data_IF_690015528373
#
_entry.id   IF_690015528373
#
_cell.length_a   1.000
_cell.length_b   1.000
_cell.length_c   1.000
_cell.angle_alpha   90.00
_cell.angle_beta   90.00
_cell.angle_gamma   90.00
#
_symmetry.space_group_name_H-M   'P 1'
#
loop_
_entity.id
_entity.type
_entity.pdbx_description
1 polymer ?
#
# COMPACT_ATOMS: atom_id res chain seq x y z
N UNK A 1 0.93 -14.83 45.40
CA UNK A 1 -0.10 -13.37 45.43
C UNK A 1 0.97 -12.44 45.62
N UNK A 2 2.12 -11.97 44.60
CA UNK A 2 2.74 -11.42 44.94
C UNK A 2 2.02 -9.30 44.87
N UNK A 3 2.01 -9.07 45.66
CA UNK A 3 1.37 -7.55 45.86
C UNK A 3 2.23 -6.55 44.94
N UNK A 4 1.63 -6.29 43.72
CA UNK A 4 1.99 -5.36 43.22
C UNK A 4 2.44 -3.70 43.89
N UNK A 5 3.36 -3.49 44.16
CA UNK A 5 4.35 -2.47 44.28
C UNK A 5 3.49 -1.54 43.23
N UNK A 6 2.44 -0.34 43.66
CA UNK A 6 2.48 0.95 42.70
C UNK A 6 3.31 1.71 42.87
N UNK A 7 4.39 1.70 42.04
CA UNK A 7 5.16 2.76 41.71
C UNK A 7 4.45 3.81 41.74
N UNK A 8 4.15 5.12 42.30
CA UNK A 8 3.93 6.26 42.02
C UNK A 8 2.91 6.55 41.45
N UNK A 9 2.72 7.29 40.34
CA UNK A 9 1.19 7.51 39.77
C UNK A 9 0.91 6.67 38.65
N UNK A 10 1.61 5.51 38.22
CA UNK A 10 1.28 4.56 37.12
C UNK A 10 0.88 3.36 37.82
N UNK A 11 -0.26 3.21 36.73
CA UNK A 11 -1.03 1.92 37.29
C UNK A 11 -1.23 1.26 36.04
N UNK A 12 -0.74 0.06 36.23
CA UNK A 12 -0.85 -0.68 34.91
C UNK A 12 -2.83 -1.20 34.93
N UNK A 13 -3.70 -1.00 35.01
CA UNK A 13 -5.10 -0.54 34.80
C UNK A 13 -5.13 0.27 33.87
N UNK A 14 -4.73 1.70 33.50
CA UNK A 14 -4.17 2.43 32.11
C UNK A 14 -3.70 2.10 31.16
N UNK A 15 -3.05 1.06 31.48
CA UNK A 15 -2.12 0.88 30.07
C UNK A 15 -2.83 0.28 29.12
N UNK A 16 -2.85 1.11 27.95
CA UNK A 16 -3.50 0.85 26.50
C UNK A 16 -2.27 0.20 25.34
N UNK A 17 -2.58 -0.77 24.77
CA UNK A 17 -1.50 -0.53 23.88
C UNK A 17 -1.54 0.48 22.84
N UNK A 18 -0.27 0.86 22.73
CA UNK A 18 -0.38 2.63 21.76
C UNK A 18 0.27 1.87 20.28
N UNK A 19 -0.23 0.87 19.84
CA UNK A 19 0.47 0.21 18.47
C UNK A 19 -0.66 0.45 17.74
N UNK A 20 -0.71 0.98 16.25
CA UNK A 20 -1.60 0.83 14.83
C UNK A 20 -1.04 0.28 14.32
N UNK A 21 -0.09 -0.80 14.42
CA UNK A 21 0.43 -2.30 13.52
C UNK A 21 -0.21 -3.25 14.11
N UNK A 22 -0.59 -4.09 12.59
CA UNK A 22 -1.40 -5.84 13.01
C UNK A 22 -0.97 -6.00 11.94
N UNK A 23 -0.20 -7.87 12.45
CA UNK A 23 0.43 -8.53 11.70
C UNK A 23 -0.39 -9.69 11.93
N UNK A 24 -0.46 -10.38 10.80
CA UNK A 24 -1.45 -11.79 10.54
C UNK A 24 -0.06 -12.66 9.76
N UNK A 25 0.46 -13.99 10.10
CA UNK A 25 1.13 -14.92 9.41
C UNK A 25 1.03 -16.14 9.49
N UNK A 26 0.51 -16.82 8.40
CA UNK A 26 0.37 -18.58 8.54
C UNK A 26 1.76 -19.52 8.81
N UNK A 27 1.96 -20.07 9.64
CA UNK A 27 3.07 -20.57 9.99
C UNK A 27 3.48 -21.75 9.16
N UNK A 28 2.99 -22.29 8.26
CA UNK A 28 2.64 -22.97 7.59
C UNK A 28 2.62 -22.74 5.92
N UNK A 29 3.05 -20.76 6.11
CA UNK A 29 2.86 -20.29 4.46
C UNK A 29 1.67 -20.83 3.59
N UNK A 30 0.76 -21.41 4.55
CA UNK A 30 -0.51 -21.39 3.49
C UNK A 30 -1.45 -20.45 3.24
N UNK A 31 -1.47 -19.75 1.97
CA UNK A 31 -2.04 -19.53 1.25
C UNK A 31 -3.60 -19.22 1.61
N UNK A 32 -4.32 -18.34 2.19
CA UNK A 32 -5.96 -18.75 2.32
C UNK A 32 -6.41 -16.84 2.62
N UNK A 33 -7.25 -16.84 1.90
CA UNK A 33 -8.43 -15.56 2.15
C UNK A 33 -8.42 -14.93 3.65
N UNK A 34 -9.27 -16.15 4.34
CA UNK A 34 -9.63 -15.59 6.11
C UNK A 34 -7.87 -14.91 6.54
N UNK A 35 -6.41 -15.35 6.51
CA UNK A 35 -5.56 -14.64 6.63
C UNK A 35 -5.84 -13.35 6.26
N UNK A 36 -6.32 -12.30 5.10
CA UNK A 36 -6.66 -11.39 5.11
C UNK A 36 -7.57 -10.46 5.50
N UNK A 37 -8.82 -11.56 5.82
CA UNK A 37 -9.83 -11.28 6.72
C UNK A 37 -9.48 -10.75 7.99
N UNK A 38 -8.38 -11.81 8.24
CA UNK A 38 -7.97 -11.18 10.12
C UNK A 38 -7.47 -10.48 10.31
N UNK A 39 -6.31 -10.12 9.00
CA UNK A 39 -5.60 -8.63 8.93
C UNK A 39 -6.66 -7.64 8.62
N UNK A 40 -7.37 -7.49 8.40
CA UNK A 40 -8.32 -6.80 8.06
C UNK A 40 -8.97 -6.09 9.76
N UNK A 41 -10.04 -7.01 9.99
CA UNK A 41 -10.41 -7.01 11.06
C UNK A 41 -8.88 -6.53 12.28
N UNK A 42 -8.28 -6.74 12.48
CA UNK A 42 -6.88 -6.41 13.36
C UNK A 42 -7.15 -4.85 13.08
N UNK A 43 -7.02 -4.48 11.35
CA UNK A 43 -6.98 -2.81 11.29
C UNK A 43 -8.46 -2.29 11.91
N UNK A 44 -9.19 -2.98 11.41
CA UNK A 44 -11.02 -2.70 12.15
C UNK A 44 -10.70 -2.30 14.13
N UNK A 45 -10.26 -3.24 14.51
CA UNK A 45 -10.05 -3.28 15.83
C UNK A 45 -9.24 -1.77 16.47
N UNK A 46 -8.47 -1.25 15.63
CA UNK A 46 -7.31 -0.71 15.72
C UNK A 46 -7.83 0.55 15.73
N UNK A 47 -9.10 1.01 15.26
CA UNK A 47 -9.52 2.70 15.20
C UNK A 47 -9.60 3.38 16.10
N UNK A 48 -9.32 3.00 17.29
CA UNK A 48 -8.65 4.12 18.20
C UNK A 48 -7.27 4.66 18.37
N UNK A 49 -7.27 3.75 17.41
CA UNK A 49 -5.39 4.29 16.70
C UNK A 49 -5.57 5.27 15.43
N UNK A 50 -6.48 4.81 15.08
CA UNK A 50 -6.72 6.61 13.85
C UNK A 50 -6.96 7.42 14.07
N UNK A 51 -6.67 8.03 13.29
CA UNK A 51 -7.46 9.52 13.69
C UNK A 51 -8.38 10.28 12.12
N UNK A 52 -9.48 11.15 12.60
CA UNK A 52 -10.16 11.16 11.76
C UNK A 52 -9.83 12.81 11.88
N UNK A 53 -9.78 13.42 10.27
CA UNK A 53 -9.67 15.12 10.15
C UNK A 53 -11.15 15.57 10.48
N UNK A 54 -11.37 16.96 10.05
CA UNK A 54 -12.92 17.61 10.35
C UNK A 54 -14.08 16.94 10.09
N UNK A 55 -13.96 15.69 8.88
CA UNK A 55 -14.67 15.26 8.64
C UNK A 55 -14.83 13.83 9.41
N UNK A 56 -15.91 12.98 9.56
CA UNK A 56 -15.76 11.58 10.02
C UNK A 56 -15.54 10.48 9.30
N UNK A 57 -16.04 10.59 7.75
CA UNK A 57 -15.68 9.90 6.80
C UNK A 57 -14.18 10.05 5.96
N UNK A 58 -12.88 11.23 6.60
CA UNK A 58 -11.92 11.25 6.16
C UNK A 58 -10.69 10.95 7.10
N UNK A 59 -9.75 10.10 6.81
CA UNK A 59 -9.08 9.28 7.80
C UNK A 59 -7.88 10.29 7.20
N UNK A 60 -6.37 9.65 8.75
CA UNK A 60 -4.98 10.02 8.50
C UNK A 60 -4.49 9.18 7.41
N UNK A 61 -4.88 7.88 7.18
CA UNK A 61 -4.62 7.11 6.46
C UNK A 61 -4.63 5.27 7.07
N UNK A 62 -4.68 4.97 6.17
CA UNK A 62 -4.82 3.31 6.60
C UNK A 62 -4.32 2.38 5.58
N UNK A 63 -4.15 0.82 5.84
CA UNK A 63 -3.89 0.29 4.80
C UNK A 63 -3.54 -1.30 5.11
N UNK A 64 -3.05 -1.41 4.56
CA UNK A 64 -2.77 -3.69 3.96
C UNK A 64 -1.80 -3.69 3.30
N UNK A 65 -1.01 -4.72 3.51
CA UNK A 65 0.14 -5.23 2.56
C UNK A 65 -0.03 -6.45 2.73
N UNK A 66 -0.28 -7.42 1.56
CA UNK A 66 -0.43 -8.68 1.30
C UNK A 66 0.33 -9.60 0.71
N UNK A 67 0.83 -10.53 0.26
CA UNK A 67 1.79 -11.34 -0.66
C UNK A 67 0.79 -11.31 -2.57
N UNK A 68 1.02 -11.27 -3.32
CA UNK A 68 0.50 -11.12 -4.53
C UNK A 68 -0.47 -12.26 -4.67
N UNK A 69 -1.37 -12.06 -5.06
CA UNK A 69 -2.62 -13.04 -5.08
C UNK A 69 -2.69 -13.34 -6.50
N UNK A 70 -2.03 -14.38 -7.01
CA UNK A 70 -1.84 -14.86 -8.45
C UNK A 70 -3.00 -15.20 -9.04
N UNK A 71 -4.16 -16.10 -8.97
CA UNK A 71 -5.15 -16.77 -9.09
C UNK A 71 -6.37 -15.08 -9.76
N UNK A 72 -5.88 -14.40 -8.68
CA UNK A 72 -6.92 -13.29 -8.52
C UNK A 72 -6.33 -12.79 -10.06
N UNK A 73 -5.26 -12.26 -9.56
CA UNK A 73 -4.67 -11.33 -11.02
C UNK A 73 -4.70 -12.05 -12.45
N UNK A 74 -4.14 -12.93 -11.78
CA UNK A 74 -4.57 -13.92 -13.82
C UNK A 74 -5.74 -13.67 -14.41
N UNK A 75 -6.69 -14.50 -13.72
CA UNK A 75 -8.24 -14.20 -14.05
C UNK A 75 -9.06 -13.16 -14.33
N UNK A 76 -8.75 -11.68 -13.19
CA UNK A 76 -8.73 -10.50 -13.73
C UNK A 76 -7.82 -9.87 -14.85
N UNK A 77 -6.98 -9.62 -15.40
CA UNK A 77 -6.16 -9.79 -16.56
C UNK A 77 -6.63 -10.62 -17.83
N UNK A 78 -6.92 -11.61 -17.41
CA UNK A 78 -7.44 -12.84 -19.05
C UNK A 78 -8.70 -12.15 -19.49
N UNK A 79 -9.44 -12.05 -18.49
CA UNK A 79 -10.94 -10.98 -18.74
C UNK A 79 -10.77 -10.00 -19.27
N UNK A 80 -9.19 -9.29 -19.74
CA UNK A 80 -8.98 -8.23 -20.38
C UNK A 80 -7.94 -8.22 -21.64
N UNK A 81 -7.74 -9.41 -21.63
CA UNK A 81 -6.71 -9.87 -23.31
C UNK A 81 -5.50 -10.18 -22.69
N UNK A 82 -5.38 -9.79 -21.61
CA UNK A 82 -3.49 -9.33 -20.95
C UNK A 82 -3.37 -10.86 -20.44
N UNK A 83 -2.12 -11.50 -21.03
CA UNK A 83 -1.50 -12.85 -20.25
C UNK A 83 -0.67 -12.62 -19.24
N UNK A 84 -0.90 -13.16 -18.12
CA UNK A 84 -0.36 -13.19 -17.17
C UNK A 84 1.18 -14.16 -16.58
N UNK A 85 2.29 -14.34 -16.91
CA UNK A 85 2.90 -14.91 -16.76
C UNK A 85 3.11 -15.85 -15.46
N UNK A 86 3.59 -16.72 -15.39
CA UNK A 86 3.43 -17.73 -14.48
C UNK A 86 4.22 -16.69 -12.69
N UNK A 87 3.55 -17.77 -11.84
CA UNK A 87 3.76 -16.95 -10.39
C UNK A 87 5.36 -16.93 -9.88
N UNK A 88 5.86 -15.91 -9.26
CA UNK A 88 7.37 -15.63 -10.15
C UNK A 88 8.13 -15.01 -11.07
N UNK A 89 7.16 -14.85 -12.07
CA UNK A 89 8.14 -14.49 -13.31
C UNK A 89 7.14 -12.97 -13.91
N UNK A 90 6.97 -12.32 -12.65
CA UNK A 90 6.39 -11.32 -13.41
C UNK A 90 6.61 -10.13 -11.71
N UNK A 91 6.35 -9.30 -11.87
CA UNK A 91 6.41 -7.91 -10.64
C UNK A 91 4.89 -7.63 -10.65
N UNK A 92 4.39 -6.89 -9.73
CA UNK A 92 2.98 -5.56 -9.53
C UNK A 92 3.45 -4.35 -8.65
N UNK A 93 2.97 -3.24 -9.77
CA UNK A 93 3.34 -2.40 -8.94
C UNK A 93 1.89 -1.72 -8.73
N UNK A 94 1.97 -1.09 -7.64
CA UNK A 94 0.38 -0.27 -7.22
C UNK A 94 0.92 1.18 -7.16
N UNK A 95 -0.19 2.18 -8.08
CA UNK A 95 0.45 3.48 -8.99
C UNK A 95 -1.03 4.46 -8.27
N UNK A 96 -0.43 5.09 -7.74
CA UNK A 96 -1.13 6.32 -7.72
C UNK A 96 -0.61 7.17 -8.88
N UNK A 97 -1.72 7.73 -10.15
CA UNK A 97 -1.42 8.81 -10.65
C UNK A 97 -1.85 9.84 -10.64
N UNK A 98 -1.54 11.20 -10.88
CA UNK A 98 -2.54 12.66 -10.82
C UNK A 98 -3.82 12.11 -11.90
N UNK A 99 -4.83 13.26 -10.91
CA UNK A 99 -5.95 12.73 -11.26
C UNK A 99 -6.93 13.79 -12.63
N UNK A 100 -5.51 14.74 -12.85
CA UNK A 100 -5.75 15.53 -14.61
C UNK A 100 -5.38 15.08 -15.19
N UNK A 101 -6.65 15.29 -16.85
CA UNK A 101 -6.38 15.31 -17.71
C UNK A 101 -5.12 15.12 -18.67
N UNK A 102 -4.64 13.60 -18.74
CA UNK A 102 -3.55 13.62 -19.59
C UNK A 102 -2.06 13.34 -18.92
N UNK A 103 -2.68 13.32 -17.59
CA UNK A 103 -1.32 13.17 -16.73
C UNK A 103 -0.89 12.03 -16.35
N UNK A 104 -1.52 10.98 -16.52
CA UNK A 104 -1.86 9.55 -16.07
C UNK A 104 -1.11 8.74 -17.11
N UNK A 105 -1.08 9.53 -18.73
CA UNK A 105 -0.90 8.37 -19.64
C UNK A 105 0.54 9.19 -19.71
N UNK A 106 1.21 10.68 -19.60
CA UNK A 106 2.07 10.82 -19.49
C UNK A 106 3.05 10.26 -18.19
N UNK A 107 2.70 9.91 -17.17
CA UNK A 107 3.33 9.13 -16.27
C UNK A 107 3.53 7.84 -16.85
N UNK A 108 2.46 7.13 -16.96
CA UNK A 108 2.47 5.57 -17.68
C UNK A 108 3.62 5.31 -18.46
N UNK A 109 4.17 6.64 -20.05
CA UNK A 109 4.87 6.92 -21.04
C UNK A 109 6.07 6.54 -20.38
N UNK A 110 6.95 7.60 -19.25
CA UNK A 110 7.39 7.79 -18.79
C UNK A 110 8.18 6.74 -17.99
N UNK A 111 7.46 5.93 -17.77
CA UNK A 111 7.72 4.90 -16.87
C UNK A 111 7.66 3.62 -17.52
N UNK A 112 7.24 3.50 -18.89
CA UNK A 112 7.44 2.72 -19.40
C UNK A 112 8.48 2.23 -20.25
N UNK A 113 9.11 3.76 -20.90
CA UNK A 113 10.47 3.75 -20.99
C UNK A 113 11.45 3.76 -19.87
N UNK A 114 10.98 4.16 -18.58
CA UNK A 114 12.51 3.80 -17.56
C UNK A 114 12.28 2.03 -17.56
N UNK A 115 10.87 1.73 -17.77
CA UNK A 115 10.96 0.41 -18.02
C UNK A 115 12.16 -0.57 -18.81
N UNK A 116 11.48 -0.29 -19.67
CA UNK A 116 12.69 -0.51 -20.85
C UNK A 116 13.93 -0.12 -20.95
N UNK A 117 14.40 1.06 -20.63
CA UNK A 117 15.64 1.51 -20.36
C UNK A 117 16.71 0.50 -19.16
N UNK A 118 15.64 -0.15 -18.50
CA UNK A 118 16.26 -1.53 -17.75
C UNK A 118 16.40 -2.79 -17.76
N UNK A 119 15.22 -3.13 -18.93
CA UNK A 119 15.09 -4.28 -19.60
C UNK A 119 14.05 -4.85 -19.27
N UNK A 120 12.92 -4.37 -18.92
CA UNK A 120 11.80 -4.79 -18.03
C UNK A 120 10.41 -4.87 -19.06
N UNK A 121 10.13 -5.50 -19.36
CA UNK A 121 8.72 -5.29 -20.36
C UNK A 121 7.58 -4.84 -19.52
N UNK A 122 6.78 -3.91 -19.85
CA UNK A 122 5.16 -3.75 -19.11
C UNK A 122 4.27 -4.79 -19.92
N UNK A 123 3.77 -5.43 -18.83
CA UNK A 123 3.06 -6.52 -19.61
C UNK A 123 0.80 -5.48 -19.50
N UNK A 124 1.03 -5.12 -18.69
CA UNK A 124 -0.43 -4.05 -18.81
C UNK A 124 -0.75 -3.51 -17.72
N UNK A 125 -1.34 -2.91 -17.53
CA UNK A 125 -1.87 -2.05 -16.41
C UNK A 125 -3.43 -2.62 -15.78
N UNK A 126 -4.19 -2.26 -15.25
CA UNK A 126 -5.48 -2.90 -14.32
C UNK A 126 -5.73 -1.62 -13.73
N UNK A 127 -6.58 -0.87 -13.76
CA UNK A 127 -7.72 0.19 -12.91
C UNK A 127 -8.08 -0.93 -11.76
N UNK A 128 -7.68 -0.11 -10.67
CA UNK A 128 -8.04 -0.73 -9.38
C UNK A 128 -9.70 -0.33 -8.77
N UNK A 129 -10.53 -1.27 -9.23
CA UNK A 129 -12.14 -1.20 -8.23
C UNK A 129 -12.38 -0.35 -7.17
N UNK A 130 -12.54 0.66 -6.61
CA UNK A 130 -12.77 1.46 -5.74
C UNK A 130 -14.02 2.16 -5.61
N UNK A 131 -14.70 1.95 -3.99
CA UNK A 131 -15.87 2.33 -3.92
C UNK A 131 -15.99 3.81 -3.17
N UNK A 132 -16.11 4.62 -3.78
CA UNK A 132 -15.92 6.38 -3.65
C UNK A 132 -16.85 6.80 -2.63
N UNK A 133 -17.95 6.11 -2.42
CA UNK A 133 -19.11 6.75 -1.47
C UNK A 133 -18.77 6.11 -0.26
N UNK A 134 -17.11 5.62 -0.06
CA UNK A 134 -17.29 5.47 1.66
C UNK A 134 -16.19 6.31 2.07
N UNK A 135 -15.55 7.59 1.37
CA UNK A 135 -14.83 8.26 1.93
C UNK A 135 -15.38 10.00 1.98
N UNK A 136 -14.69 10.51 2.41
CA UNK A 136 -15.29 12.11 2.71
C UNK A 136 -14.71 13.24 1.74
N UNK A 137 -15.65 14.17 1.91
CA UNK A 137 -15.22 15.37 0.35
C UNK A 137 -13.89 15.80 0.48
N UNK A 138 -13.50 15.45 1.49
CA UNK A 138 -11.96 15.86 1.57
C UNK A 138 -10.96 14.91 1.22
N UNK A 139 -10.89 13.63 1.32
CA UNK A 139 -9.95 12.72 0.85
C UNK A 139 -10.56 12.58 -0.87
N UNK A 140 -12.03 12.64 -1.02
CA UNK A 140 -12.01 12.15 -2.90
C UNK A 140 -11.65 13.54 -3.31
N UNK A 141 -11.49 14.48 -3.00
CA UNK A 141 -11.33 16.02 -3.61
C UNK A 141 -9.43 15.87 -4.47
N UNK A 142 -8.81 15.26 -3.62
CA UNK A 142 -7.56 14.74 -3.39
C UNK A 142 -7.39 13.60 -4.08
N UNK A 143 -8.25 12.33 -4.27
CA UNK A 143 -7.79 11.07 -4.97
C UNK A 143 -7.51 10.46 -6.10
N UNK A 144 -6.07 10.10 -6.11
CA UNK A 144 -5.31 9.69 -7.02
C UNK A 144 -6.04 8.79 -8.15
N UNK A 145 -5.90 8.43 -9.52
CA UNK A 145 -5.86 7.95 -10.00
C UNK A 145 -5.44 6.45 -9.92
N UNK A 146 -5.93 5.04 -9.55
CA UNK A 146 -5.30 3.89 -8.93
C UNK A 146 -5.13 2.78 -9.73
N UNK A 147 -3.92 2.09 -10.45
CA UNK A 147 -3.61 1.02 -11.17
C UNK A 147 -2.77 0.31 -10.49
N UNK A 148 -2.53 -0.80 -11.36
CA UNK A 148 -1.58 -1.87 -10.98
C UNK A 148 -1.59 -1.63 -12.46
N UNK A 149 0.42 -2.01 -12.25
CA UNK A 149 1.14 -1.99 -13.32
C UNK A 149 1.98 -3.89 -13.24
N UNK A 150 1.46 -4.37 -14.03
CA UNK A 150 2.33 -5.76 -14.28
C UNK A 150 3.54 -5.68 -15.32
N UNK A 151 5.13 -5.85 -14.40
CA UNK A 151 5.86 -6.52 -15.17
C UNK A 151 6.44 -7.64 -15.28
N UNK A 152 7.01 -8.43 -16.78
CA UNK A 152 7.66 -9.22 -16.75
C UNK A 152 8.77 -8.99 -16.47
N UNK A 153 9.54 -10.37 -15.52
CA UNK A 153 11.07 -10.89 -15.10
C UNK A 153 11.57 -10.99 -16.33
N UNK A 154 12.76 -10.37 -16.42
CA UNK A 154 13.92 -10.68 -17.73
C UNK A 154 14.10 -11.97 -17.71
N UNK A 155 14.71 -12.68 -19.13
CA UNK A 155 14.76 -14.30 -19.03
C UNK A 155 16.44 -14.16 -18.32
N UNK A 156 16.53 -13.09 -18.58
CA UNK A 156 18.02 -13.94 -18.03
C UNK A 156 17.96 -13.68 -16.44
N UNK A 157 17.83 -13.23 -15.74
CA UNK A 157 17.25 -12.88 -14.35
C UNK A 157 16.76 -14.30 -13.66
N UNK A 158 18.14 -15.11 -13.11
CA UNK A 158 17.41 -16.48 -12.60
C UNK A 158 17.32 -16.14 -10.87
N UNK A 159 17.91 -15.25 -10.00
CA UNK A 159 18.01 -15.07 -8.89
C UNK A 159 16.17 -14.07 -8.38
N UNK A 160 15.69 -14.59 -7.78
CA UNK A 160 14.44 -13.69 -7.44
C UNK A 160 14.56 -12.63 -6.56
N UNK A 161 15.69 -12.36 -5.99
CA UNK A 161 16.69 -11.06 -5.49
C UNK A 161 16.89 -10.14 -6.02
N UNK A 162 17.64 -10.65 -7.20
CA UNK A 162 18.37 -9.81 -8.46
C UNK A 162 17.08 -8.64 -8.84
N UNK A 163 15.85 -9.68 -9.33
CA UNK A 163 14.64 -8.98 -10.01
C UNK A 163 13.82 -8.05 -8.62
N UNK A 164 13.95 -8.26 -7.32
CA UNK A 164 13.04 -7.12 -6.42
C UNK A 164 14.42 -6.31 -6.40
N UNK A 165 15.57 -6.32 -6.82
CA UNK A 165 16.41 -5.51 -6.46
C UNK A 165 16.24 -4.50 -7.55
N UNK A 166 16.51 -5.06 -8.80
CA UNK A 166 15.62 -4.50 -9.97
C UNK A 166 14.44 -3.91 -10.23
N UNK A 167 13.44 -3.96 -9.91
CA UNK A 167 11.94 -3.69 -9.43
C UNK A 167 12.30 -2.14 -8.44
N UNK A 168 13.28 -2.42 -7.19
CA UNK A 168 13.26 -1.43 -6.51
C UNK A 168 14.26 -0.30 -7.54
N UNK A 169 15.10 -0.15 -8.23
CA UNK A 169 15.96 0.79 -9.01
C UNK A 169 14.56 1.05 -10.23
N UNK A 170 14.12 0.59 -10.62
CA UNK A 170 13.16 0.92 -12.00
C UNK A 170 12.00 2.03 -10.93
N UNK A 171 11.73 1.99 -9.55
CA UNK A 171 10.59 2.57 -8.57
C UNK A 171 11.11 3.79 -8.23
N UNK A 172 12.59 3.81 -7.93
CA UNK A 172 12.99 4.87 -7.57
C UNK A 172 13.49 5.83 -8.91
N UNK A 173 13.74 5.21 -10.13
CA UNK A 173 14.36 5.75 -11.46
C UNK A 173 12.72 6.59 -12.10
N UNK A 174 11.87 5.59 -12.13
CA UNK A 174 10.88 6.12 -12.32
C UNK A 174 9.94 7.23 -12.00
N UNK A 175 10.30 7.03 -10.53
CA UNK A 175 9.61 8.64 -9.45
C UNK A 175 10.39 9.69 -9.75
N UNK A 176 11.94 9.27 -9.82
CA UNK A 176 12.31 10.79 -9.82
C UNK A 176 12.58 11.35 -10.99
N UNK A 177 12.44 10.72 -12.37
CA UNK A 177 12.48 10.96 -13.91
C UNK A 177 10.66 11.36 -13.48
N UNK A 178 9.67 10.60 -13.55
CA UNK A 178 7.98 11.36 -13.63
C UNK A 178 8.44 12.95 -12.65
N UNK A 179 8.72 12.73 -11.65
CA UNK A 179 8.92 14.33 -10.49
C UNK A 179 9.82 15.36 -11.01
N UNK A 180 10.98 15.13 -12.27
CA UNK A 180 11.65 16.14 -12.46
C UNK A 180 11.21 16.31 -13.95
N UNK A 181 10.51 15.42 -14.64
CA UNK A 181 10.31 15.93 -15.89
C UNK A 181 8.89 16.82 -16.01
N UNK A 182 7.63 16.56 -15.20
CA UNK A 182 6.73 16.87 -14.94
C UNK A 182 6.74 18.45 -13.99
N UNK A 183 7.00 19.36 -14.50
CA UNK A 183 7.41 20.49 -13.45
C UNK A 183 6.37 21.45 -12.66
N UNK A 184 5.38 20.86 -12.26
CA UNK A 184 4.69 21.02 -11.22
C UNK A 184 4.77 20.88 -9.91
N UNK A 185 5.29 21.25 -8.21
CA UNK A 185 4.82 20.77 -7.32
C UNK A 185 3.93 20.02 -6.45
N UNK A 186 3.00 19.64 -7.83
CA UNK A 186 1.96 18.85 -6.66
C UNK A 186 1.82 17.48 -8.00
N UNK A 187 2.40 17.08 -8.35
CA UNK A 187 2.51 15.65 -9.05
C UNK A 187 2.38 14.62 -7.82
N UNK A 188 0.81 14.21 -7.90
CA UNK A 188 -0.07 13.19 -7.24
C UNK A 188 0.69 11.64 -7.85
N UNK A 189 2.07 11.45 -8.77
CA UNK A 189 2.14 10.09 -9.12
C UNK A 189 3.78 9.82 -7.78
N UNK A 190 2.75 8.38 -7.29
CA UNK A 190 3.45 8.04 -6.13
C UNK A 190 3.29 6.16 -6.20
N UNK A 191 4.24 5.59 -6.05
CA UNK A 191 4.03 4.21 -6.25
C UNK A 191 4.20 3.23 -4.71
N UNK A 192 2.91 3.11 -4.37
CA UNK A 192 2.85 2.66 -3.15
C UNK A 192 3.89 1.27 -2.57
N UNK A 193 3.56 0.13 -3.78
CA UNK A 193 4.79 -1.32 -4.17
C UNK A 193 4.72 -1.27 -5.32
N UNK A 194 6.04 -1.66 -5.54
CA UNK A 194 6.62 -2.39 -6.79
C UNK A 194 7.38 -3.80 -6.28
N UNK A 195 6.55 -4.72 -6.50
CA UNK A 195 7.38 -5.83 -6.23
C UNK A 195 6.98 -7.34 -6.89
N UNK A 196 8.07 -8.45 -7.05
CA UNK A 196 7.18 -9.96 -7.16
C UNK A 196 6.65 -10.75 -5.91
N UNK A 197 6.79 -9.84 -4.39
CA UNK A 197 5.94 -10.83 -3.68
C UNK A 197 5.23 -10.14 -3.03
N UNK A 198 4.87 -9.07 -3.14
CA UNK A 198 3.91 -8.26 -2.23
C UNK A 198 3.11 -7.41 -2.96
N UNK A 199 1.76 -6.49 -2.58
CA UNK A 199 0.88 -6.17 -2.82
C UNK A 199 0.81 -4.76 -1.81
N UNK A 200 0.54 -3.42 -1.64
CA UNK A 200 0.16 -2.59 -0.73
C UNK A 200 -0.75 -2.20 -1.38
N UNK A 201 -1.99 -2.32 -0.05
CA UNK A 201 -3.40 -1.16 -0.39
C UNK A 201 -3.52 -0.41 0.34
N UNK A 202 -3.99 0.82 0.57
CA UNK A 202 -3.55 2.28 1.60
C UNK A 202 -3.93 3.41 0.84
N UNK A 203 -4.83 4.01 1.45
CA UNK A 203 -5.18 5.54 1.27
C UNK A 203 -5.34 6.30 2.59
N UNK A 204 -5.74 7.74 1.99
CA UNK A 204 -6.38 8.52 3.22
C UNK A 204 -7.62 7.72 3.82
N UNK A 205 -7.70 7.00 4.49
CA UNK A 205 -8.63 6.35 4.57
C UNK A 205 -8.67 5.86 5.92
N UNK A 206 -9.91 5.35 6.81
CA UNK A 206 -10.16 5.14 8.27
C UNK A 206 -9.90 3.93 8.28
N UNK A 207 -9.55 2.97 9.25
CA UNK A 207 -9.32 1.05 9.71
C UNK A 207 -10.67 1.16 8.97
N UNK A 208 -11.81 1.32 8.74
CA UNK A 208 -13.23 0.58 8.56
C UNK A 208 -12.80 0.46 7.05
N UNK A 209 -12.82 1.81 6.21
CA UNK A 209 -12.65 2.11 4.74
C UNK A 209 -12.31 1.30 4.30
N UNK A 210 -10.75 0.73 4.63
CA UNK A 210 -9.80 0.22 3.74
C UNK A 210 -10.07 -1.55 3.09
N UNK A 211 -11.14 -1.93 4.04
CA UNK A 211 -12.21 -3.19 3.15
C UNK A 211 -13.64 -2.95 2.32
N UNK A 212 -13.78 -1.57 2.50
CA UNK A 212 -15.43 -0.85 2.03
C UNK A 212 -14.50 -0.51 0.59
N UNK A 213 -13.42 0.53 0.72
CA UNK A 213 -13.05 1.41 -0.20
C UNK A 213 -12.55 0.32 -1.35
N UNK A 214 -11.37 -0.31 -1.07
CA UNK A 214 -11.13 -1.13 -2.00
C UNK A 214 -12.24 -2.95 -2.53
N UNK A 215 -13.21 -2.85 -3.03
CA UNK A 215 -13.64 -4.58 -3.30
C UNK A 215 -12.82 -5.93 -3.51
N UNK A 216 -11.60 -5.70 -4.01
CA UNK A 216 -10.70 -6.56 -4.12
C UNK A 216 -10.70 -6.77 -2.91
N UNK A 217 -10.06 -6.15 -1.79
CA UNK A 217 -9.78 -7.10 -0.94
C UNK A 217 -11.08 -8.32 0.03
N UNK A 218 -12.11 -7.87 -0.50
CA UNK A 218 -13.09 -9.00 -0.30
C UNK A 218 -13.35 -9.92 -1.21
N UNK A 219 -12.69 -10.36 -2.35
CA UNK A 219 -13.10 -11.17 -2.87
C UNK A 219 -11.96 -12.00 -2.84
N UNK A 220 -12.78 -13.66 -2.77
CA UNK A 220 -12.11 -14.85 -2.23
C UNK A 220 -11.28 -15.24 -2.64
N UNK A 221 -10.84 -15.20 -3.90
CA UNK A 221 -9.23 -15.23 -4.03
C UNK A 221 -8.61 -14.65 -4.44
N UNK A 222 -8.66 -13.50 -3.40
CA UNK A 222 -7.66 -12.78 -2.80
C UNK A 222 -7.01 -13.32 -1.23
N UNK A 223 -5.92 -14.34 -1.72
CA UNK A 223 -5.58 -14.83 -0.35
C UNK A 223 -3.49 -14.61 -0.28
N UNK A 224 -3.61 -14.17 0.52
CA UNK A 224 -2.39 -14.25 1.36
C UNK A 224 -1.66 -15.22 2.73
N UNK A 225 -0.66 -15.36 2.70
CA UNK A 225 -0.25 -16.35 3.83
C UNK A 225 0.21 -15.24 5.08
N UNK A 226 0.13 -13.91 4.70
CA UNK A 226 0.42 -13.08 5.65
C UNK A 226 -0.42 -11.74 5.26
N UNK A 227 -0.46 -11.00 6.69
CA UNK A 227 -1.02 -9.84 6.02
C UNK A 227 -0.86 -9.02 6.83
N UNK A 228 -0.04 -7.38 6.84
CA UNK A 228 0.59 -6.08 7.66
C UNK A 228 -0.61 -5.18 7.81
N UNK A 229 -1.10 -4.44 8.16
CA UNK A 229 -1.98 -3.75 8.67
C UNK A 229 -1.43 -2.40 9.09
N UNK A 230 -1.68 -1.37 8.79
CA UNK A 230 -1.36 -0.32 10.01
C UNK A 230 -2.32 0.93 9.86
N UNK A 231 -2.95 1.28 10.82
CA UNK A 231 -3.73 2.58 10.92
C UNK A 231 -2.88 3.78 11.95
N UNK A 232 -2.55 4.74 10.63
CA UNK A 232 -2.17 5.91 11.01
C UNK A 232 -3.04 7.07 11.61
N UNK A 233 -2.09 7.54 12.75
CA UNK A 233 -2.93 8.73 13.49
C UNK A 233 -1.08 9.92 13.08
N UNK A 234 -2.12 10.88 12.30
CA UNK A 234 -0.67 12.11 11.99
C UNK A 234 -0.79 13.24 13.28
N UNK A 235 0.21 13.32 13.92
CA UNK A 235 -0.18 14.70 14.62
C UNK A 235 0.59 16.08 14.20
N UNK A 236 1.78 15.59 13.13
CA UNK A 236 2.55 16.81 12.47
C UNK A 236 2.71 17.08 11.19
N UNK A 237 2.02 16.34 10.31
CA UNK A 237 1.94 16.09 9.37
C UNK A 237 0.50 16.31 8.30
N UNK A 238 -0.21 16.85 7.39
CA UNK A 238 -1.34 17.06 6.93
C UNK A 238 -1.35 15.37 6.56
N UNK A 239 -2.53 14.63 6.28
CA UNK A 239 -2.65 13.27 6.02
C UNK A 239 -3.00 13.16 4.47
N UNK A 240 -2.46 12.48 3.76
CA UNK A 240 -2.16 12.39 2.18
C UNK A 240 -2.34 10.97 1.46
N UNK A 241 -2.81 10.58 0.40
CA UNK A 241 -2.78 9.45 0.16
C UNK A 241 -1.50 8.69 -0.07
N UNK A 242 -0.30 9.71 -0.35
CA UNK A 242 0.97 9.11 -0.43
C UNK A 242 2.02 8.60 1.19
N UNK A 243 1.31 9.36 1.97
CA UNK A 243 1.32 9.12 3.38
C UNK A 243 1.37 8.33 4.39
N UNK A 244 0.00 7.43 3.72
CA UNK A 244 -0.76 6.40 4.59
C UNK A 244 0.27 5.43 4.54
N UNK A 245 0.17 3.99 5.44
CA UNK A 245 1.13 3.11 6.30
C UNK A 245 0.30 2.06 5.99
N UNK A 246 0.58 0.63 5.59
CA UNK A 246 2.26 0.73 5.53
C UNK A 246 2.93 0.93 4.07
N UNK A 247 4.36 1.17 4.28
CA UNK A 247 5.29 1.62 3.12
C UNK A 247 6.10 -0.18 2.62
N UNK A 248 6.43 -0.38 1.68
CA UNK A 248 6.61 -1.34 1.43
C UNK A 248 7.67 -2.47 2.20
N UNK A 249 8.82 -1.33 2.68
CA UNK A 249 9.71 -1.82 3.75
C UNK A 249 9.37 -1.71 5.03
N UNK A 250 8.63 -0.68 5.26
CA UNK A 250 8.70 -0.05 6.98
C UNK A 250 7.59 0.13 7.14
N UNK A 251 7.00 -0.32 8.15
CA UNK A 251 5.78 -0.13 9.12
C UNK A 251 6.48 0.07 10.45
N UNK A 252 6.13 0.97 11.05
CA UNK A 252 6.04 1.60 12.30
C UNK A 252 5.09 3.07 13.01
N UNK A 253 5.29 3.05 13.77
CA UNK A 253 4.12 3.77 14.86
C UNK A 253 5.66 4.86 15.57
N UNK A 254 6.30 5.34 14.19
CA UNK A 254 7.36 6.32 15.07
C UNK A 254 6.73 7.68 15.42
N UNK A 255 6.99 7.82 16.83
CA UNK A 255 7.24 9.25 17.39
C UNK A 255 8.70 10.16 16.84
N UNK A 256 8.46 10.35 15.54
CA UNK A 256 9.64 10.97 15.43
C UNK A 256 9.44 12.96 15.44
N UNK A 257 9.60 13.29 16.04
CA UNK A 257 9.24 14.80 16.57
C UNK A 257 10.15 15.84 16.84
N UNK A 258 11.47 15.80 16.31
CA UNK A 258 12.45 16.49 15.38
C UNK A 258 13.76 16.00 15.35
N UNK A 259 14.14 15.85 14.02
CA UNK A 259 15.37 15.23 13.79
C UNK A 259 16.18 16.34 13.96
N UNK A 260 15.79 17.51 13.85
CA UNK A 260 16.83 18.62 13.61
C UNK A 260 16.66 19.24 14.94
N UNK A 261 15.98 18.79 16.00
CA UNK A 261 16.10 18.83 17.57
C UNK A 261 16.88 18.10 18.11
N UNK A 262 17.32 17.06 17.43
CA UNK A 262 18.07 15.73 18.08
C UNK A 262 19.52 15.84 17.52
N UNK A 263 19.86 16.81 16.42
CA UNK A 263 20.97 17.19 15.70
C UNK A 263 21.71 18.22 16.60
#
# INVERSE_FOLDING_TARGET
MTKNENLGLYDPAYEHDACGIGFVAHIKGIKAHQNVTDALTILENMEHRGACGCEINTGDGAGIMIQIPHEFFFDELLNKGIHLPDINEYGVGFIFFPSEKGMKEECQEIFARAAEKLGIEVIGYRTVPVNKSTIGPSALSVEPIMEQVFLKKPDNITDPEDFERKLFVLKNYASHTINNSIKKEAIGFYMASLSQRVIVYKGQLTSHQVREYFPDLSNKRVVSACGLVHSRFATNTFPSWKLAQPFRYIAHNGEINTLQGNL
#
